data_IF_794061903561
#
_entry.id   IF_794061903561
#
_cell.length_a   1.000
_cell.length_b   1.000
_cell.length_c   1.000
_cell.angle_alpha   90.00
_cell.angle_beta   90.00
_cell.angle_gamma   90.00
#
_symmetry.space_group_name_H-M   'P 1'
#
loop_
_entity.id
_entity.type
_entity.pdbx_description
1 polymer ?
#
# COMPACT_ATOMS: atom_id res chain seq x y z
N UNK A 1 -34.57 -30.24 14.85
CA UNK A 1 -33.38 -29.50 13.56
C UNK A 1 -32.52 -31.10 13.10
N UNK A 2 -32.50 -31.28 12.31
CA UNK A 2 -31.40 -32.17 11.56
C UNK A 2 -30.29 -31.47 11.23
N UNK A 3 -29.18 -32.26 11.76
CA UNK A 3 -27.85 -32.02 11.10
C UNK A 3 -27.87 -32.66 9.53
N UNK A 4 -27.65 -32.20 8.89
CA UNK A 4 -26.99 -32.68 7.63
C UNK A 4 -25.47 -33.14 7.85
N UNK A 5 -25.01 -34.16 7.36
CA UNK A 5 -23.76 -34.31 7.19
C UNK A 5 -22.37 -33.34 6.19
N UNK A 6 -21.31 -32.95 6.48
CA UNK A 6 -20.56 -32.38 5.89
C UNK A 6 -20.29 -33.52 4.83
N UNK A 7 -19.77 -33.05 4.18
CA UNK A 7 -19.51 -34.06 2.58
C UNK A 7 -17.83 -33.93 2.50
N UNK A 8 -17.09 -35.20 2.77
CA UNK A 8 -15.70 -35.33 2.37
C UNK A 8 -15.87 -34.77 1.07
N UNK A 9 -14.87 -33.23 1.20
CA UNK A 9 -14.08 -33.02 -0.13
C UNK A 9 -13.29 -34.24 -0.74
N UNK A 10 -13.45 -34.97 -1.95
CA UNK A 10 -12.55 -35.74 -1.99
C UNK A 10 -11.08 -34.53 -2.45
N UNK A 11 -9.87 -35.54 -2.24
CA UNK A 11 -8.74 -34.58 -2.10
C UNK A 11 -8.51 -34.76 -4.17
N UNK A 12 -8.07 -33.09 -5.06
CA UNK A 12 -8.15 -33.26 -6.24
C UNK A 12 -6.75 -34.55 -6.67
N UNK A 13 -7.53 -35.39 -7.51
CA UNK A 13 -6.58 -36.43 -7.88
C UNK A 13 -5.62 -35.90 -9.19
N UNK A 14 -4.42 -36.35 -8.56
CA UNK A 14 -2.79 -35.79 -8.98
C UNK A 14 -2.41 -35.99 -10.05
N UNK A 15 -2.60 -34.73 -11.12
CA UNK A 15 -2.19 -34.77 -12.64
C UNK A 15 -0.91 -35.45 -12.98
N UNK A 16 -1.09 -36.84 -13.21
CA UNK A 16 0.21 -37.74 -13.64
C UNK A 16 0.81 -37.68 -15.25
N UNK A 17 0.17 -37.20 -15.99
CA UNK A 17 0.16 -36.92 -17.81
C UNK A 17 1.19 -35.74 -18.02
N UNK A 18 2.13 -35.65 -18.69
CA UNK A 18 2.67 -34.36 -19.00
C UNK A 18 2.33 -33.53 -19.44
N UNK A 19 0.86 -33.40 -20.19
CA UNK A 19 0.17 -32.26 -20.58
C UNK A 19 -0.93 -31.51 -19.56
N UNK A 20 -1.19 -32.73 -18.52
CA UNK A 20 -1.67 -32.17 -17.26
C UNK A 20 -0.76 -31.56 -16.48
N UNK A 21 0.45 -31.91 -16.32
CA UNK A 21 1.58 -30.85 -15.08
C UNK A 21 1.92 -29.70 -16.01
N UNK A 22 2.22 -29.83 -17.35
CA UNK A 22 1.99 -28.39 -18.30
C UNK A 22 0.76 -27.23 -18.02
N UNK A 23 -0.31 -27.77 -18.48
CA UNK A 23 -1.42 -26.71 -17.58
C UNK A 23 -1.56 -27.00 -16.53
N UNK A 24 -1.53 -27.28 -15.45
CA UNK A 24 -1.09 -27.30 -14.06
C UNK A 24 -0.35 -25.86 -13.61
N UNK A 25 1.09 -26.53 -14.03
CA UNK A 25 2.12 -24.93 -14.13
C UNK A 25 1.53 -23.57 -14.85
N UNK A 26 1.10 -24.00 -16.35
CA UNK A 26 0.25 -22.68 -16.68
C UNK A 26 -0.59 -21.91 -15.64
N UNK A 27 -1.51 -22.93 -14.95
CA UNK A 27 -2.33 -22.20 -13.94
C UNK A 27 -1.88 -21.66 -12.81
N UNK A 28 -1.34 -22.21 -12.27
CA UNK A 28 -0.05 -21.58 -10.93
C UNK A 28 0.35 -20.63 -11.49
N UNK A 29 1.42 -20.24 -12.30
CA UNK A 29 1.46 -18.62 -13.28
C UNK A 29 0.66 -17.82 -13.42
N UNK A 30 -0.51 -18.35 -14.03
CA UNK A 30 -1.74 -16.95 -13.95
C UNK A 30 -2.36 -16.98 -12.49
N UNK A 31 -1.95 -17.47 -12.11
CA UNK A 31 -2.62 -17.61 -10.55
C UNK A 31 -1.54 -16.69 -9.36
N UNK A 32 -0.39 -17.05 -9.88
CA UNK A 32 0.86 -16.33 -9.06
C UNK A 32 0.16 -14.72 -9.79
N UNK A 33 0.31 -14.66 -11.53
CA UNK A 33 0.69 -13.17 -11.53
C UNK A 33 -1.06 -12.36 -11.57
N UNK A 34 -1.99 -12.95 -10.67
CA UNK A 34 -2.96 -12.20 -10.24
C UNK A 34 -2.81 -12.21 -9.02
N UNK A 35 -2.24 -12.69 -8.23
CA UNK A 35 -2.00 -12.79 -6.73
C UNK A 35 -0.79 -11.43 -6.30
N UNK A 36 -0.27 -11.36 -7.63
CA UNK A 36 1.01 -10.24 -7.62
C UNK A 36 0.17 -8.79 -7.65
N UNK A 37 -0.82 -8.87 -8.16
CA UNK A 37 -1.70 -7.79 -9.43
C UNK A 37 -2.41 -7.64 -7.99
N UNK A 38 -3.37 -8.10 -7.06
CA UNK A 38 -4.15 -7.82 -6.49
C UNK A 38 -2.87 -7.51 -5.31
N UNK A 39 -1.84 -7.79 -4.74
CA UNK A 39 -0.68 -7.08 -3.61
C UNK A 39 -0.36 -6.17 -4.23
N UNK A 40 -0.35 -5.36 -5.45
CA UNK A 40 0.04 -4.18 -5.71
C UNK A 40 -1.06 -3.46 -5.41
N UNK A 41 -2.45 -3.54 -5.73
CA UNK A 41 -3.32 -3.08 -5.73
C UNK A 41 -3.93 -2.56 -4.58
N UNK A 42 -3.45 -3.43 -3.06
CA UNK A 42 -3.75 -3.18 -1.60
C UNK A 42 -2.29 -2.57 -1.15
N UNK A 43 -1.59 -2.58 -2.14
CA UNK A 43 0.05 -1.73 -1.70
C UNK A 43 -0.69 0.02 -1.93
N UNK A 44 -1.25 0.07 -3.48
CA UNK A 44 -1.93 1.16 -3.47
C UNK A 44 -3.25 1.87 -2.92
N UNK A 45 -3.29 0.65 -1.92
CA UNK A 45 -5.22 1.43 -1.18
C UNK A 45 -4.93 2.73 -0.78
N UNK A 46 -5.44 3.50 -0.82
CA UNK A 46 -5.73 4.98 0.01
C UNK A 46 -5.80 4.32 1.94
N UNK A 47 -5.11 5.70 2.24
CA UNK A 47 -5.74 5.22 3.76
C UNK A 47 -6.73 5.71 4.27
N UNK A 48 -7.14 4.80 5.39
CA UNK A 48 -8.68 5.59 5.56
C UNK A 48 -8.59 7.06 5.90
N UNK A 49 -10.01 7.95 5.56
CA UNK A 49 -10.47 9.31 5.72
C UNK A 49 -9.53 9.69 6.60
N UNK A 50 -9.98 8.99 8.18
CA UNK A 50 -10.22 9.62 9.74
C UNK A 50 -8.53 9.96 9.79
N UNK A 51 -7.46 8.98 9.79
CA UNK A 51 -6.42 9.15 9.80
C UNK A 51 -5.77 10.03 8.86
N UNK A 52 -6.11 10.32 7.78
CA UNK A 52 -5.52 11.72 6.31
C UNK A 52 -5.96 12.73 7.36
N UNK A 53 -7.60 13.30 7.60
CA UNK A 53 -8.30 14.30 8.45
C UNK A 53 -7.11 14.46 9.56
N UNK A 54 -6.89 13.50 10.70
CA UNK A 54 -6.20 13.77 11.20
C UNK A 54 -4.53 14.13 10.97
N UNK A 55 -3.90 13.84 10.20
CA UNK A 55 -3.00 14.11 9.43
C UNK A 55 -2.78 15.52 8.76
N UNK A 56 -3.98 16.27 8.22
CA UNK A 56 -4.58 17.04 7.45
C UNK A 56 -4.47 18.37 8.79
N UNK A 57 -5.21 18.11 9.69
CA UNK A 57 -5.35 18.58 11.19
C UNK A 57 -4.31 19.38 10.99
N UNK A 58 -3.36 18.15 11.29
CA UNK A 58 -1.67 18.62 12.53
C UNK A 58 -1.06 19.59 11.20
N UNK A 59 -0.94 19.07 9.87
CA UNK A 59 -0.42 19.51 9.09
C UNK A 59 -0.59 21.30 8.83
N UNK A 60 -2.01 21.79 8.98
CA UNK A 60 -2.41 22.79 9.12
C UNK A 60 -2.00 23.75 9.86
N UNK A 61 -2.03 23.04 11.26
CA UNK A 61 -1.49 23.57 12.18
C UNK A 61 0.12 23.93 12.12
N UNK A 62 0.34 22.85 11.67
CA UNK A 62 2.12 23.33 11.90
C UNK A 62 2.04 24.52 10.72
N UNK A 63 1.91 24.62 9.24
CA UNK A 63 2.00 26.02 8.50
C UNK A 63 1.42 27.09 9.22
N UNK A 64 0.45 27.19 10.02
CA UNK A 64 -0.16 28.38 10.76
C UNK A 64 0.81 28.80 11.78
N UNK A 65 1.70 27.72 12.79
CA UNK A 65 2.18 28.24 13.63
C UNK A 65 3.81 28.96 12.95
N UNK A 66 4.29 28.05 11.86
CA UNK A 66 5.21 28.66 11.50
C UNK A 66 5.56 29.51 10.59
N UNK A 67 4.13 29.82 10.01
CA UNK A 67 3.92 31.32 9.56
C UNK A 67 3.83 32.39 10.46
N UNK A 68 3.04 32.95 11.40
CA UNK A 68 3.38 33.09 12.19
C UNK A 68 4.61 33.32 13.26
N UNK A 69 5.22 32.56 13.26
CA UNK A 69 6.69 32.51 13.86
C UNK A 69 7.42 33.70 12.59
N UNK A 70 7.38 33.61 11.67
CA UNK A 70 8.21 34.11 10.49
C UNK A 70 7.99 35.57 10.48
N UNK A 71 6.68 35.88 10.85
CA UNK A 71 6.57 37.29 10.91
C UNK A 71 7.20 38.35 11.76
N UNK A 72 8.49 37.05 12.66
CA UNK A 72 9.19 37.73 13.88
C UNK A 72 8.59 38.61 14.43
N UNK A 73 7.02 38.77 15.08
CA UNK A 73 6.46 39.44 15.87
C UNK A 73 7.44 40.01 17.32
N UNK A 74 8.37 39.51 17.63
CA UNK A 74 9.54 40.08 18.55
C UNK A 74 9.73 40.91 18.69
N UNK A 75 10.38 41.23 17.47
CA UNK A 75 10.66 42.75 16.27
C UNK A 75 9.73 44.07 16.74
N UNK A 76 8.59 43.99 17.21
CA UNK A 76 7.30 44.91 17.06
C UNK A 76 7.50 45.82 18.28
N UNK A 77 8.52 44.92 19.23
CA UNK A 77 7.92 45.17 20.97
C UNK A 77 9.62 46.00 20.78
N UNK A 78 10.55 45.69 19.88
CA UNK A 78 11.90 46.47 19.89
C UNK A 78 11.93 47.79 19.60
N UNK A 79 12.25 48.71 20.54
CA UNK A 79 12.15 50.11 20.60
C UNK A 79 12.90 50.68 19.76
N UNK A 80 14.14 50.01 19.03
CA UNK A 80 15.35 50.54 18.28
C UNK A 80 15.00 50.32 16.96
N UNK A 81 14.24 49.71 16.26
CA UNK A 81 13.34 50.07 14.73
C UNK A 81 12.61 50.04 13.97
N UNK A 82 11.90 50.67 13.14
CA UNK A 82 10.81 50.66 12.37
C UNK A 82 10.97 49.10 11.24
N UNK A 83 11.20 47.94 12.08
CA UNK A 83 11.34 46.77 11.25
C UNK A 83 9.59 46.55 10.57
N UNK A 84 9.56 46.79 9.62
CA UNK A 84 8.21 46.38 9.32
C UNK A 84 7.57 44.36 9.30
N UNK A 85 6.81 44.16 9.40
CA UNK A 85 6.23 43.00 9.11
C UNK A 85 7.36 42.13 7.78
N UNK A 86 8.17 41.18 7.86
CA UNK A 86 8.56 40.51 6.71
C UNK A 86 8.25 39.08 6.29
N UNK A 87 8.03 39.48 5.34
CA UNK A 87 7.16 37.87 4.65
C UNK A 87 8.03 36.94 4.54
N UNK A 88 9.16 37.55 4.28
CA UNK A 88 10.12 36.32 3.96
C UNK A 88 11.99 37.20 4.27
N UNK A 89 12.76 36.72 5.60
CA UNK A 89 13.95 37.31 6.29
C UNK A 89 15.09 37.06 4.20
N UNK A 90 14.94 36.05 3.50
CA UNK A 90 15.52 35.96 2.28
C UNK A 90 15.43 36.60 1.24
N UNK A 91 14.59 36.81 1.17
CA UNK A 91 13.60 38.13 -0.17
C UNK A 91 13.37 37.17 -1.38
N UNK A 92 12.89 35.45 -0.96
CA UNK A 92 12.83 34.30 -2.16
C UNK A 92 11.02 34.38 -2.22
N UNK A 93 10.70 34.94 -3.11
CA UNK A 93 9.09 34.44 -3.16
C UNK A 93 8.95 33.34 -2.79
N UNK A 94 9.25 32.05 -2.50
CA UNK A 94 8.80 30.56 -2.45
C UNK A 94 8.50 30.72 -0.72
N UNK A 95 9.42 31.27 -0.16
CA UNK A 95 9.31 31.27 1.55
C UNK A 95 8.00 32.30 1.47
N UNK A 96 8.03 33.46 0.71
CA UNK A 96 6.97 34.30 1.42
C UNK A 96 5.45 33.89 0.64
N UNK A 97 5.40 33.20 -0.31
CA UNK A 97 4.21 32.64 -0.35
C UNK A 97 3.96 31.56 0.46
N UNK A 98 4.56 30.82 1.06
CA UNK A 98 4.57 29.47 1.86
C UNK A 98 3.95 30.55 3.53
N UNK A 99 4.56 31.55 3.60
CA UNK A 99 4.35 32.36 4.78
C UNK A 99 2.98 32.92 4.70
N UNK A 100 2.42 33.64 3.37
CA UNK A 100 1.49 33.87 3.15
C UNK A 100 0.17 32.85 3.61
N UNK A 101 0.61 32.11 2.42
CA UNK A 101 -0.79 30.56 2.51
C UNK A 101 -0.75 30.45 4.07
N UNK A 102 0.24 30.01 4.77
CA UNK A 102 0.16 29.76 6.06
C UNK A 102 -0.84 31.21 6.71
N UNK A 103 -0.36 31.86 6.63
CA UNK A 103 -1.42 33.36 7.62
C UNK A 103 -2.87 33.28 6.94
N UNK A 104 -3.18 32.78 5.85
CA UNK A 104 -4.49 32.17 5.34
C UNK A 104 -5.09 31.39 5.68
N UNK A 105 -3.77 29.93 6.27
CA UNK A 105 -4.55 29.03 6.89
C UNK A 105 -4.67 29.21 8.36
N UNK A 106 -4.18 30.50 9.22
CA UNK A 106 -3.95 30.43 10.86
C UNK A 106 -5.24 31.47 10.77
N UNK A 107 -6.30 31.41 9.59
CA UNK A 107 -6.94 33.09 9.84
C UNK A 107 -8.45 32.60 9.30
N UNK A 108 -8.26 31.40 8.46
CA UNK A 108 -9.48 30.88 7.41
C UNK A 108 -9.38 29.24 7.86
N UNK A 109 -9.00 28.80 8.67
CA UNK A 109 -8.71 27.38 8.92
C UNK A 109 -9.80 26.40 8.63
N UNK A 110 -10.73 26.93 9.29
CA UNK A 110 -12.04 26.01 9.24
C UNK A 110 -12.81 26.11 7.49
N UNK A 111 -12.75 26.83 6.94
CA UNK A 111 -13.08 26.93 5.39
C UNK A 111 -12.11 26.27 4.61
N UNK A 112 -10.68 26.05 4.53
CA UNK A 112 -9.82 25.61 3.61
C UNK A 112 -10.01 24.11 4.29
N UNK A 113 -9.87 23.79 5.77
CA UNK A 113 -10.57 22.61 5.92
C UNK A 113 -11.79 21.50 5.27
N UNK A 114 -12.82 22.12 5.24
CA UNK A 114 -14.11 22.02 5.17
C UNK A 114 -13.63 21.63 3.53
N UNK A 115 -13.01 22.94 2.77
CA UNK A 115 -12.73 22.58 1.29
C UNK A 115 -12.12 20.90 0.91
N UNK A 116 -10.84 21.08 1.50
CA UNK A 116 -10.29 20.15 1.50
C UNK A 116 -10.90 18.88 2.17
N UNK A 117 -11.93 18.74 2.77
CA UNK A 117 -12.85 17.41 3.44
C UNK A 117 -13.49 17.09 2.55
N UNK A 118 -14.68 18.02 1.94
CA UNK A 118 -15.03 17.58 0.93
C UNK A 118 -14.84 17.11 -0.56
N UNK A 119 -13.67 17.74 -0.75
CA UNK A 119 -12.58 16.50 -1.95
C UNK A 119 -12.19 15.64 -1.63
N UNK A 120 -11.87 15.28 -0.64
CA UNK A 120 -11.06 13.95 0.13
C UNK A 120 -12.27 12.78 0.67
N UNK A 121 -13.94 13.35 0.85
CA UNK A 121 -14.88 12.50 0.99
C UNK A 121 -15.75 11.74 -0.20
N UNK A 122 -15.21 13.10 -1.49
CA UNK A 122 -15.53 12.51 -3.24
C UNK A 122 -14.72 11.60 -3.69
N UNK A 123 -13.81 11.69 -2.76
CA UNK A 123 -12.44 10.49 -3.54
C UNK A 123 -12.65 8.98 -2.65
N UNK A 124 -12.99 9.73 -1.06
CA UNK A 124 -13.33 8.01 -0.40
C UNK A 124 -14.27 7.45 -0.82
N UNK A 125 -15.60 8.00 -1.67
CA UNK A 125 -16.78 7.43 -2.40
C UNK A 125 -16.21 6.78 -3.32
N UNK A 126 -15.44 6.95 -4.15
CA UNK A 126 -14.82 6.08 -5.00
C UNK A 126 -13.96 5.55 -4.92
N UNK A 127 -13.18 5.17 -3.69
CA UNK A 127 -12.39 4.36 -3.23
C UNK A 127 -12.19 4.18 -1.61
N UNK A 128 -12.99 3.38 -0.94
CA UNK A 128 -12.76 3.06 0.37
C UNK A 128 -11.29 3.18 0.51
N UNK A 129 -10.86 3.70 2.18
CA UNK A 129 -9.44 3.52 2.37
C UNK A 129 -9.37 2.61 2.92
N UNK A 130 -8.23 1.79 3.36
CA UNK A 130 -7.77 0.83 4.33
C UNK A 130 -6.62 1.12 5.36
N UNK A 131 -7.33 0.74 6.52
CA UNK A 131 -6.17 0.59 7.52
C UNK A 131 -5.21 0.00 7.68
N UNK A 132 -4.02 0.68 8.15
CA UNK A 132 -2.18 0.07 7.59
C UNK A 132 -2.61 -1.14 8.73
N UNK A 133 -3.49 -2.08 10.25
CA UNK A 133 -3.19 -2.72 10.43
C UNK A 133 -4.09 -3.92 9.33
N UNK A 134 -5.38 -3.64 8.54
CA UNK A 134 -6.01 -4.17 7.89
C UNK A 134 -4.78 -4.71 6.62
N UNK A 135 -4.14 -3.37 6.27
CA UNK A 135 -3.21 -3.88 4.86
C UNK A 135 -1.90 -4.46 5.37
N UNK A 136 -1.73 -4.70 6.27
CA UNK A 136 -0.29 -5.53 6.85
C UNK A 136 -1.07 -6.74 6.56
N UNK A 137 -1.80 -7.28 7.30
CA UNK A 137 -2.78 -8.19 7.06
C UNK A 137 -2.73 -9.07 6.16
N UNK A 138 -3.63 -8.47 4.81
CA UNK A 138 -3.70 -8.72 3.63
C UNK A 138 -2.71 -8.49 2.83
N UNK A 139 -1.58 -7.75 2.71
CA UNK A 139 -0.47 -7.98 2.13
C UNK A 139 -0.28 -9.42 2.96
N UNK A 140 0.19 -9.38 4.36
CA UNK A 140 1.08 -10.91 4.47
C UNK A 140 0.40 -12.51 4.35
N UNK A 141 -1.38 -12.51 4.10
CA UNK A 141 -1.93 -13.44 3.53
C UNK A 141 -2.04 -13.50 1.93
N UNK A 142 -1.39 -12.04 1.44
CA UNK A 142 -0.98 -12.36 0.07
C UNK A 142 0.24 -13.44 -0.38
N UNK A 143 0.77 -12.79 0.43
CA UNK A 143 2.37 -12.96 0.37
C UNK A 143 2.89 -14.74 0.81
N UNK A 144 1.85 -15.32 1.43
CA UNK A 144 1.15 -16.91 1.57
C UNK A 144 0.78 -17.32 1.00
N UNK A 145 -0.34 -16.86 0.26
CA UNK A 145 -0.57 -17.31 -0.90
C UNK A 145 0.14 -17.59 -1.96
N UNK A 146 0.96 -16.43 -2.66
CA UNK A 146 1.93 -16.52 -3.54
C UNK A 146 3.20 -17.72 -2.99
N UNK A 147 3.68 -17.29 -2.22
CA UNK A 147 4.54 -18.88 -1.46
C UNK A 147 4.15 -19.53 -2.24
N UNK A 148 2.51 -20.02 -1.30
CA UNK A 148 1.98 -21.40 -1.90
C UNK A 148 2.03 -21.94 -3.10
N UNK A 149 1.32 -21.06 -3.91
CA UNK A 149 1.08 -21.12 -5.11
C UNK A 149 2.56 -21.41 -6.31
N UNK A 150 4.15 -20.47 -5.73
CA UNK A 150 5.49 -20.72 -6.35
C UNK A 150 5.75 -22.15 -5.80
N UNK A 151 5.42 -22.76 -4.30
CA UNK A 151 5.66 -23.84 -4.11
C UNK A 151 4.88 -25.43 -5.12
N UNK A 152 4.02 -24.83 -5.18
CA UNK A 152 2.92 -26.20 -5.96
C UNK A 152 3.54 -25.64 -7.73
N UNK A 153 3.96 -24.54 -8.18
CA UNK A 153 4.55 -24.36 -9.34
C UNK A 153 6.03 -25.67 -9.70
N UNK A 154 6.64 -25.46 -8.44
CA UNK A 154 7.87 -26.02 -8.64
C UNK A 154 7.81 -26.97 -8.00
N UNK A 155 7.03 -27.70 -7.73
CA UNK A 155 6.30 -29.13 -7.10
C UNK A 155 6.14 -29.67 -8.94
N UNK A 156 5.35 -29.22 -9.83
CA UNK A 156 5.21 -29.74 -10.80
C UNK A 156 5.90 -29.67 -11.68
N UNK A 157 6.91 -28.46 -12.02
CA UNK A 157 8.04 -28.60 -12.58
C UNK A 157 8.78 -29.20 -12.26
N UNK A 158 9.17 -30.08 -11.28
CA UNK A 158 10.39 -31.45 -10.58
C UNK A 158 9.93 -32.11 -10.71
N UNK A 159 8.73 -31.96 -10.83
CA UNK A 159 7.66 -34.02 -11.61
C UNK A 159 7.89 -33.82 -13.16
N UNK A 160 7.67 -33.11 -13.95
CA UNK A 160 7.64 -32.76 -15.22
C UNK A 160 9.28 -32.95 -15.62
N UNK A 161 10.40 -32.43 -14.98
CA UNK A 161 11.62 -32.85 -14.88
C UNK A 161 12.19 -34.24 -14.64
N UNK A 162 11.95 -35.22 -13.81
CA UNK A 162 11.98 -36.57 -13.93
C UNK A 162 10.98 -37.13 -14.69
N UNK A 163 10.23 -36.89 -15.59
CA UNK A 163 9.22 -37.21 -16.62
C UNK A 163 10.64 -36.82 -18.21
N UNK A 164 11.81 -36.24 -17.81
CA UNK A 164 12.82 -36.05 -18.77
C UNK A 164 12.22 -34.64 -19.63
N UNK A 165 11.01 -33.82 -19.08
CA UNK A 165 10.89 -32.92 -19.51
C UNK A 165 11.56 -31.53 -18.88
N UNK A 166 12.18 -31.38 -20.01
CA UNK A 166 13.25 -29.72 -18.90
C UNK A 166 12.45 -28.44 -19.19
N UNK A 167 11.58 -27.90 -18.32
CA UNK A 167 11.43 -26.33 -18.20
C UNK A 167 12.22 -25.37 -17.84
N UNK A 168 12.21 -23.99 -18.63
CA UNK A 168 12.92 -22.85 -18.03
C UNK A 168 11.72 -22.44 -16.05
N UNK A 169 12.33 -22.72 -14.87
CA UNK A 169 11.84 -21.64 -14.04
C UNK A 169 11.89 -20.26 -14.51
N UNK A 170 10.78 -19.54 -13.91
CA UNK A 170 10.77 -17.76 -14.03
C UNK A 170 11.76 -17.18 -13.81
N UNK A 171 12.38 -16.01 -14.35
CA UNK A 171 13.50 -15.16 -13.24
C UNK A 171 13.23 -14.95 -12.23
N UNK A 172 12.18 -14.63 -11.58
CA UNK A 172 11.76 -13.99 -10.56
C UNK A 172 10.96 -15.04 -9.18
N UNK A 173 11.35 -16.23 -9.85
CA UNK A 173 11.39 -17.35 -8.94
C UNK A 173 12.10 -16.76 -7.24
N UNK A 174 10.86 -16.99 -6.01
CA UNK A 174 11.74 -16.91 -4.89
C UNK A 174 12.77 -17.80 -4.63
N UNK A 175 14.31 -17.34 -4.32
CA UNK A 175 15.35 -18.47 -3.81
C UNK A 175 14.97 -19.51 -3.10
N UNK A 176 14.06 -19.14 -1.85
CA UNK A 176 13.35 -19.90 -0.81
C UNK A 176 12.52 -21.32 -1.89
N UNK A 177 12.07 -21.05 -2.84
CA UNK A 177 11.16 -21.85 -3.34
C UNK A 177 11.98 -22.87 -3.97
N UNK A 178 13.13 -21.87 -4.97
CA UNK A 178 13.98 -22.75 -5.76
C UNK A 178 14.61 -23.72 -4.91
N UNK A 179 14.80 -23.33 -3.46
CA UNK A 179 15.73 -24.21 -2.70
C UNK A 179 14.97 -25.48 -2.02
N UNK A 180 13.66 -25.30 -2.11
CA UNK A 180 12.88 -25.92 -1.32
C UNK A 180 13.33 -27.50 -0.96
N UNK A 181 13.08 -28.62 -0.40
CA UNK A 181 13.65 -29.53 -0.14
C UNK A 181 12.02 -30.30 -0.66
N UNK A 182 12.16 -31.37 -1.67
CA UNK A 182 11.22 -32.21 -1.73
C UNK A 182 9.87 -32.56 -0.60
N UNK A 183 10.60 -32.52 0.13
CA UNK A 183 9.42 -32.64 1.34
C UNK A 183 8.79 -31.79 1.57
N UNK A 184 8.67 -30.66 1.58
CA UNK A 184 8.41 -29.13 1.58
C UNK A 184 7.74 -28.62 0.20
N UNK A 185 7.37 -29.65 -1.09
CA UNK A 185 6.93 -29.27 -1.90
C UNK A 185 6.04 -30.02 -2.29
N UNK A 186 5.67 -30.71 -1.16
CA UNK A 186 3.90 -31.87 -1.06
C UNK A 186 2.98 -30.54 -0.56
N UNK A 187 2.16 -30.84 -1.33
CA UNK A 187 1.31 -29.86 -0.85
C UNK A 187 0.07 -31.08 0.38
#
# INVERSE_FOLDING_TARGET
MLKTPKSKASAPAVPNGINALLTAIDAHRDQIASLRADRAQIEAAPRVLADVMTDLDAHLDAIATEAVDALSLHQLRDRRGMSGLKLSESGRADVAVQTLFGLFVATNRAAIRDLIVGQLEDLESARPGMTDADRVARLAELDAEILRAELAEESAIRRLEAQGVSIARRSDLSPLVALAADAALIP
#
